data_IF_522016708804
#
_entry.id   IF_522016708804
#
_cell.length_a   1.000
_cell.length_b   1.000
_cell.length_c   1.000
_cell.angle_alpha   90.00
_cell.angle_beta   90.00
_cell.angle_gamma   90.00
#
_symmetry.space_group_name_H-M   'P 1'
#
loop_
_entity.id
_entity.type
_entity.pdbx_description
1 polymer ?
#
# COMPACT_ATOMS: atom_id res chain seq x y z
N UNK A 1 -11.14 17.01 13.23
CA UNK A 1 -9.37 16.90 13.59
C UNK A 1 -8.88 18.01 13.79
N UNK A 2 -7.74 18.06 14.78
CA UNK A 2 -7.02 18.57 15.16
C UNK A 2 -6.50 19.08 14.25
N UNK A 3 -6.23 20.72 14.73
CA UNK A 3 -5.06 21.19 13.75
C UNK A 3 -3.54 20.53 13.94
N UNK A 4 -3.02 19.97 14.92
CA UNK A 4 -1.89 19.26 15.15
C UNK A 4 -2.32 18.05 14.24
N UNK A 5 -3.47 17.09 14.19
CA UNK A 5 -3.83 15.84 13.21
C UNK A 5 -3.30 16.48 11.64
N UNK A 6 -4.20 17.60 11.40
CA UNK A 6 -4.32 18.27 10.04
C UNK A 6 -2.61 18.68 9.38
N UNK A 7 -2.15 18.91 10.26
CA UNK A 7 -0.49 19.51 10.15
C UNK A 7 0.43 17.77 9.61
N UNK A 8 -0.07 16.93 10.31
CA UNK A 8 0.74 15.78 10.57
C UNK A 8 0.36 15.21 9.42
N UNK A 9 -0.57 15.29 8.88
CA UNK A 9 -1.22 14.76 7.69
C UNK A 9 -0.63 15.22 6.35
N UNK A 10 -0.95 16.87 6.38
CA UNK A 10 -0.25 17.31 4.89
C UNK A 10 1.36 17.23 5.34
N UNK A 11 2.26 17.08 6.68
CA UNK A 11 3.44 16.82 6.54
C UNK A 11 3.79 14.83 5.62
N UNK A 12 3.21 14.38 6.02
CA UNK A 12 2.93 13.06 5.32
C UNK A 12 2.84 12.78 3.99
N UNK A 13 2.01 13.75 3.42
CA UNK A 13 1.65 13.74 2.18
C UNK A 13 2.88 14.71 1.59
N UNK A 14 3.17 15.35 2.22
CA UNK A 14 4.55 16.18 1.48
C UNK A 14 5.99 14.97 1.70
N UNK A 15 5.77 13.92 2.52
CA UNK A 15 6.63 13.61 2.92
C UNK A 15 6.70 12.05 1.29
N UNK A 16 5.33 11.80 1.21
CA UNK A 16 4.84 11.02 0.24
C UNK A 16 5.28 11.70 -1.17
N UNK A 17 4.82 12.41 -1.24
CA UNK A 17 5.23 13.21 -2.61
C UNK A 17 6.54 13.16 -2.96
N UNK A 18 7.38 13.68 -1.95
CA UNK A 18 8.84 13.93 -2.03
C UNK A 18 9.38 12.59 -2.44
N UNK A 19 8.87 11.40 -2.45
CA UNK A 19 9.89 10.07 -2.44
C UNK A 19 8.74 9.61 -3.78
N UNK A 20 8.14 10.53 -4.49
CA UNK A 20 8.09 9.86 -6.35
C UNK A 20 9.38 9.48 -6.81
N UNK A 21 8.62 8.54 -7.28
CA UNK A 21 10.15 7.90 -8.34
C UNK A 21 11.62 7.57 -7.61
N UNK A 22 11.36 7.59 -6.53
CA UNK A 22 12.55 7.04 -5.30
C UNK A 22 12.53 5.55 -5.31
N UNK A 23 13.60 5.10 -5.56
CA UNK A 23 13.73 3.61 -5.30
C UNK A 23 14.34 2.77 -3.69
N UNK A 24 14.95 4.09 -3.29
CA UNK A 24 15.02 4.42 -1.48
C UNK A 24 14.86 5.33 -0.73
N UNK A 25 14.39 4.53 0.47
CA UNK A 25 14.00 5.87 1.59
C UNK A 25 14.97 6.41 2.08
N UNK A 26 15.46 7.88 1.48
CA UNK A 26 16.77 8.94 1.16
C UNK A 26 15.88 9.98 2.32
N UNK A 27 14.80 9.99 2.46
CA UNK A 27 13.94 11.18 2.49
C UNK A 27 14.30 11.72 4.05
N UNK A 28 14.85 12.68 4.56
CA UNK A 28 15.16 13.25 6.77
C UNK A 28 14.10 13.88 6.63
N UNK A 29 13.77 14.28 7.80
CA UNK A 29 12.88 15.40 8.27
C UNK A 29 13.59 16.34 8.13
N UNK A 30 14.95 16.56 7.90
CA UNK A 30 15.52 17.79 7.15
C UNK A 30 15.16 18.51 5.59
N UNK A 31 14.81 17.73 4.62
CA UNK A 31 13.92 17.25 3.77
C UNK A 31 13.03 17.96 3.56
N UNK A 32 11.99 17.59 4.42
CA UNK A 32 10.46 18.36 4.54
C UNK A 32 10.51 19.70 5.29
N UNK A 33 11.61 20.59 5.71
CA UNK A 33 11.37 21.71 6.22
C UNK A 33 11.58 22.69 4.84
N UNK A 34 12.43 22.32 3.91
CA UNK A 34 12.54 22.85 2.32
C UNK A 34 10.95 22.52 1.58
N UNK A 35 10.88 21.57 1.48
CA UNK A 35 9.40 21.16 0.69
C UNK A 35 8.06 21.78 1.53
N UNK A 36 7.78 21.60 2.93
CA UNK A 36 6.36 21.80 3.59
C UNK A 36 6.53 23.72 3.92
N UNK A 37 7.53 24.41 3.93
CA UNK A 37 7.29 25.70 4.17
C UNK A 37 6.91 25.77 6.14
N UNK A 38 7.19 24.56 6.80
CA UNK A 38 6.66 24.29 8.11
C UNK A 38 8.34 24.53 8.90
N UNK A 39 7.97 25.20 10.08
CA UNK A 39 9.65 25.43 10.51
C UNK A 39 10.52 23.96 11.11
N UNK A 40 11.79 23.84 11.04
CA UNK A 40 12.27 22.65 11.57
C UNK A 40 11.90 22.33 13.17
N UNK A 41 11.43 23.03 13.93
CA UNK A 41 11.17 22.61 15.43
C UNK A 41 9.81 22.06 15.26
N UNK A 42 8.75 22.59 14.63
CA UNK A 42 7.53 21.79 14.41
C UNK A 42 7.59 20.56 13.63
N UNK A 43 8.51 20.12 12.81
CA UNK A 43 8.54 19.15 12.03
C UNK A 43 9.67 17.94 12.83
N UNK A 44 10.28 18.77 13.97
CA UNK A 44 10.79 17.83 14.87
C UNK A 44 10.25 17.14 16.49
N UNK A 45 8.97 18.31 16.19
CA UNK A 45 7.76 17.72 17.36
C UNK A 45 7.07 16.54 17.19
N UNK A 46 6.67 16.96 15.35
CA UNK A 46 5.46 15.93 14.71
C UNK A 46 7.04 14.18 14.15
N UNK A 47 7.98 14.34 14.17
CA UNK A 47 8.89 13.21 13.84
C UNK A 47 9.73 13.42 15.09
N UNK A 48 10.09 12.21 15.60
CA UNK A 48 11.03 13.03 17.05
C UNK A 48 12.50 12.31 16.41
N UNK A 49 12.15 11.04 15.56
CA UNK A 49 13.20 10.11 14.73
C UNK A 49 13.19 10.04 13.30
N UNK A 50 14.23 10.27 12.70
CA UNK A 50 14.11 9.52 11.13
C UNK A 50 12.65 8.28 11.10
N UNK A 51 13.19 7.31 12.16
CA UNK A 51 11.85 6.27 11.80
C UNK A 51 10.63 6.57 12.32
N UNK A 52 10.32 7.55 12.72
CA UNK A 52 9.08 8.20 12.97
C UNK A 52 8.87 8.35 11.57
N UNK A 53 9.50 9.16 10.92
CA UNK A 53 8.76 9.56 9.58
C UNK A 53 8.80 8.30 8.87
N UNK A 54 9.44 7.60 8.62
CA UNK A 54 9.19 6.17 7.97
C UNK A 54 7.83 5.12 7.88
N UNK A 55 8.07 5.40 9.32
CA UNK A 55 6.89 4.66 10.08
C UNK A 55 5.26 5.42 9.37
N UNK A 56 5.66 7.03 9.77
CA UNK A 56 3.98 7.33 9.26
C UNK A 56 3.72 7.75 8.12
N UNK A 57 4.89 7.52 6.78
CA UNK A 57 4.31 7.51 5.74
C UNK A 57 4.08 6.23 5.64
N UNK A 58 4.62 4.74 6.15
CA UNK A 58 3.95 3.31 6.21
C UNK A 58 2.12 2.91 6.44
N UNK A 59 2.18 3.94 8.02
CA UNK A 59 0.86 4.17 8.29
C UNK A 59 -0.10 5.09 7.30
N UNK A 60 0.12 6.17 6.97
CA UNK A 60 -0.93 6.30 5.58
C UNK A 60 -0.70 5.27 4.68
N UNK A 61 0.09 4.41 3.80
CA UNK A 61 -0.22 3.75 2.96
C UNK A 61 -1.23 2.82 3.42
N UNK A 62 -0.54 2.27 4.44
CA UNK A 62 -1.80 0.85 4.95
C UNK A 62 -3.23 1.35 5.48
N UNK A 63 -3.52 2.40 5.76
CA UNK A 63 -4.72 3.38 5.99
C UNK A 63 -5.29 3.88 4.84
N UNK A 64 -4.71 4.16 3.84
CA UNK A 64 -5.31 4.27 2.42
C UNK A 64 -5.89 2.45 1.88
N UNK A 65 -4.66 1.62 1.84
CA UNK A 65 -5.21 0.69 1.32
C UNK A 65 -6.36 -0.15 2.08
N UNK A 66 -6.51 -0.10 3.95
CA UNK A 66 -7.42 -0.59 4.35
C UNK A 66 -9.01 0.64 3.80
N UNK A 67 -8.93 1.93 3.31
CA UNK A 67 -10.13 2.56 3.61
C UNK A 67 -10.69 2.03 1.59
N UNK A 68 -9.72 1.67 0.94
CA UNK A 68 -9.70 1.15 -0.03
C UNK A 68 -10.34 -0.33 -0.14
N UNK A 69 -10.46 -1.39 0.76
CA UNK A 69 -10.59 -2.66 1.26
C UNK A 69 -11.83 -2.72 1.07
N UNK A 70 -12.44 -1.56 2.22
CA UNK A 70 -13.58 -1.48 2.84
C UNK A 70 -14.68 -0.80 2.01
N UNK A 71 -14.16 -0.38 1.13
CA UNK A 71 -14.90 0.54 -0.71
C UNK A 71 -14.62 -0.96 -1.25
N UNK A 72 -14.09 -1.76 -1.56
CA UNK A 72 -14.28 -2.35 -2.21
C UNK A 72 -15.32 -3.56 -1.88
N UNK A 73 -15.47 -3.84 -0.14
CA UNK A 73 -16.22 -5.06 -0.20
C UNK A 73 -17.86 -4.22 -0.15
N UNK A 74 -17.82 -2.89 -0.47
CA UNK A 74 -19.22 -2.62 -1.06
C UNK A 74 -18.65 -3.17 -2.50
N UNK A 75 -18.47 -2.65 -3.41
CA UNK A 75 -18.36 -2.99 -4.94
C UNK A 75 -18.30 -4.39 -5.63
N UNK A 76 -17.68 -5.12 -4.54
CA UNK A 76 -17.43 -6.58 -5.20
C UNK A 76 -17.77 -7.87 -4.59
N UNK A 77 -18.88 -8.29 -4.46
CA UNK A 77 -19.49 -9.37 -3.31
C UNK A 77 -18.72 -10.90 -3.28
N UNK A 78 -18.19 -11.08 -4.84
CA UNK A 78 -17.35 -11.96 -5.22
C UNK A 78 -15.86 -11.84 -3.85
N UNK A 79 -15.77 -12.64 -3.21
CA UNK A 79 -14.45 -12.02 -2.28
C UNK A 79 -12.98 -12.26 -3.55
N UNK A 80 -12.95 -13.49 -4.23
CA UNK A 80 -11.93 -13.81 -5.29
C UNK A 80 -11.68 -11.86 -6.35
N UNK A 81 -12.92 -11.63 -6.85
CA UNK A 81 -13.11 -11.06 -7.58
C UNK A 81 -12.59 -9.49 -6.66
N UNK A 82 -13.03 -9.17 -5.87
CA UNK A 82 -12.52 -8.20 -4.65
C UNK A 82 -11.07 -7.84 -4.51
N UNK A 83 -10.50 -9.25 -4.10
CA UNK A 83 -9.02 -9.41 -3.40
C UNK A 83 -8.55 -9.14 -4.48
N UNK A 84 -8.73 -9.72 -5.72
CA UNK A 84 -8.05 -9.58 -7.22
C UNK A 84 -7.87 -7.96 -7.92
N UNK A 85 -9.18 -7.55 -7.66
CA UNK A 85 -9.42 -6.23 -7.94
C UNK A 85 -8.64 -4.97 -6.58
N UNK A 86 -8.57 -5.62 -5.04
CA UNK A 86 -8.18 -4.82 -4.67
C UNK A 86 -6.41 -4.80 -5.12
N UNK A 87 -5.87 -5.60 -5.32
CA UNK A 87 -4.37 -5.81 -5.36
C UNK A 87 -3.61 -5.34 -6.31
N UNK A 88 -4.55 -5.49 -7.45
CA UNK A 88 -4.44 -4.71 -8.55
C UNK A 88 -4.48 -3.07 -8.90
N UNK A 89 -5.72 -2.46 -7.97
CA UNK A 89 -6.03 -1.28 -7.93
C UNK A 89 -4.44 -0.61 -7.17
N UNK A 90 -4.39 -1.33 -5.97
CA UNK A 90 -2.60 -1.08 -5.66
C UNK A 90 -1.40 -1.18 -6.84
N UNK A 91 -1.44 -1.84 -7.00
CA UNK A 91 0.12 -2.24 -8.04
C UNK A 91 0.36 -1.12 -8.81
N UNK A 92 -1.81 -0.71 -9.65
CA UNK A 92 -1.61 0.15 -10.77
C UNK A 92 -1.42 1.35 -9.61
N UNK A 93 -1.49 2.07 -8.50
CA UNK A 93 -1.60 3.17 -8.18
C UNK A 93 -0.15 3.17 -7.73
N UNK A 94 0.70 2.57 -7.39
CA UNK A 94 2.00 2.38 -7.46
C UNK A 94 2.51 2.62 -8.71
N UNK A 95 2.53 2.03 -9.87
CA UNK A 95 2.90 2.18 -11.00
C UNK A 95 2.56 3.62 -12.20
N UNK A 96 1.47 3.79 -11.79
CA UNK A 96 0.98 4.88 -12.18
C UNK A 96 1.15 6.65 -11.79
N UNK A 97 1.29 6.48 -10.05
CA UNK A 97 1.95 7.36 -9.50
C UNK A 97 3.39 7.60 -9.30
N UNK A 98 4.29 6.60 -9.67
CA UNK A 98 5.46 6.36 -9.37
C UNK A 98 5.90 6.08 -7.59
N UNK A 99 4.82 5.76 -6.98
CA UNK A 99 4.70 5.83 -5.75
C UNK A 99 6.00 5.08 -5.12
N UNK A 100 6.76 5.53 -4.36
CA UNK A 100 7.55 5.24 -3.45
C UNK A 100 7.08 3.73 -2.79
N UNK A 101 7.40 2.56 -3.34
CA UNK A 101 7.39 0.69 -2.61
C UNK A 101 7.26 0.38 -1.04
N UNK A 102 7.09 1.10 -0.07
CA UNK A 102 7.09 1.31 1.00
C UNK A 102 7.59 -0.62 1.69
N UNK A 103 6.64 -1.16 1.18
CA UNK A 103 7.27 -2.91 1.23
C UNK A 103 8.67 -2.95 1.16
N UNK A 104 9.72 -1.94 0.17
CA UNK A 104 10.89 -2.13 0.62
C UNK A 104 11.75 -2.05 2.11
N UNK A 105 11.04 -1.17 2.84
CA UNK A 105 11.43 -0.75 4.19
C UNK A 105 10.41 -1.30 5.42
N UNK A 106 9.21 -1.80 4.94
CA UNK A 106 8.59 -2.23 6.02
C UNK A 106 7.79 -3.43 5.85
N UNK A 107 7.23 -4.32 6.99
CA UNK A 107 7.74 -4.12 7.84
C UNK A 107 9.17 -4.19 8.06
N UNK A 108 9.79 -3.76 8.89
CA UNK A 108 10.95 -4.15 9.82
C UNK A 108 10.99 -3.40 10.81
N UNK A 109 11.91 -4.89 11.97
CA UNK A 109 11.30 -4.20 13.64
C UNK A 109 12.47 -4.00 14.19
N UNK A 110 13.93 -3.61 13.40
CA UNK A 110 15.56 -2.82 13.77
C UNK A 110 14.86 -1.51 13.71
N UNK A 111 13.84 -0.71 12.31
CA UNK A 111 13.61 0.06 12.27
C UNK A 111 12.44 0.69 13.50
N UNK A 112 11.51 -0.03 13.69
CA UNK A 112 10.02 -0.06 14.60
C UNK A 112 10.88 0.62 16.21
N UNK A 113 11.67 -0.31 16.25
CA UNK A 113 12.61 -0.09 17.77
C UNK A 113 13.31 1.43 17.80
N UNK A 114 13.22 1.84 16.75
CA UNK A 114 13.55 3.49 16.89
C UNK A 114 13.06 4.67 16.52
N UNK A 115 11.59 4.14 16.00
CA UNK A 115 10.38 4.72 16.41
C UNK A 115 9.82 5.13 17.99
N UNK A 116 9.26 5.92 18.14
CA UNK A 116 8.38 6.45 19.13
C UNK A 116 7.51 5.13 19.45
N UNK A 117 7.12 5.12 20.53
CA UNK A 117 6.30 4.55 21.08
C UNK A 117 4.73 4.30 20.30
N UNK A 118 4.52 5.64 20.10
CA UNK A 118 3.00 6.35 19.09
C UNK A 118 2.90 6.06 18.08
N UNK A 119 4.22 5.74 17.17
CA UNK A 119 4.80 5.74 16.03
C UNK A 119 4.68 4.05 15.47
N UNK A 120 5.00 3.28 16.60
CA UNK A 120 5.32 2.03 16.53
C UNK A 120 3.80 1.36 16.88
N UNK A 121 3.50 1.48 17.90
CA UNK A 121 2.16 1.29 18.02
C UNK A 121 0.78 1.21 17.09
N UNK A 122 0.64 2.89 16.65
CA UNK A 122 0.13 2.90 15.24
C UNK A 122 0.39 1.53 14.34
N UNK A 123 1.79 1.69 13.73
CA UNK A 123 1.75 0.65 12.75
C UNK A 123 1.99 -0.69 12.85
N UNK A 124 1.95 -0.73 14.46
CA UNK A 124 1.05 -2.54 14.53
C UNK A 124 -0.46 -2.52 14.65
N UNK A 125 -0.44 -1.93 15.07
CA UNK A 125 -2.04 -1.90 14.78
C UNK A 125 -2.50 -1.94 13.67
N UNK A 126 -2.23 -0.90 12.37
CA UNK A 126 -2.58 -1.04 11.27
C UNK A 126 -2.31 -2.06 10.21
N UNK A 127 -1.52 -2.32 10.57
CA UNK A 127 -0.43 -3.40 9.68
C UNK A 127 -1.77 -4.32 10.39
N UNK A 128 -1.56 -4.87 11.47
CA UNK A 128 -2.17 -6.21 12.14
C UNK A 128 -3.60 -6.22 11.46
N UNK A 129 -4.40 -4.65 11.23
CA UNK A 129 -5.81 -5.16 10.60
C UNK A 129 -6.20 -5.22 9.22
N UNK A 130 -4.66 -4.55 8.41
CA UNK A 130 -4.59 -4.84 7.18
C UNK A 130 -4.11 -6.41 6.57
N UNK A 131 -3.38 -7.19 7.56
CA UNK A 131 -2.72 -8.18 7.34
C UNK A 131 -4.21 -9.24 8.05
N UNK A 132 -5.26 -8.82 8.58
CA UNK A 132 -6.34 -9.61 9.46
C UNK A 132 -7.34 -9.56 7.88
N UNK A 133 -7.53 -8.54 7.19
CA UNK A 133 -8.55 -8.47 6.16
C UNK A 133 -7.83 -9.26 5.13
N UNK A 134 -6.93 -9.12 4.97
CA UNK A 134 -6.00 -9.89 3.78
C UNK A 134 -6.40 -11.63 4.28
N UNK A 135 -6.13 -12.28 5.15
CA UNK A 135 -6.99 -13.57 6.03
C UNK A 135 -8.01 -14.09 6.07
N UNK A 136 -8.83 -12.54 5.94
CA UNK A 136 -10.10 -13.30 6.09
C UNK A 136 -10.39 -13.12 4.37
N UNK A 137 -10.49 -12.54 3.56
CA UNK A 137 -10.55 -12.68 2.58
C UNK A 137 -10.43 -13.23 1.85
N UNK A 138 -9.05 -14.28 1.88
CA UNK A 138 -8.70 -15.66 1.69
C UNK A 138 -9.39 -16.42 2.36
N UNK A 139 -9.91 -16.98 3.32
CA UNK A 139 -10.71 -17.88 4.10
C UNK A 139 -12.03 -17.57 3.11
N UNK A 140 -12.61 -16.30 3.09
CA UNK A 140 -14.03 -16.42 2.56
C UNK A 140 -13.95 -16.93 1.41
N UNK A 141 -12.96 -16.64 0.32
CA UNK A 141 -12.41 -17.79 -1.08
C UNK A 141 -12.91 -18.84 -0.83
N UNK A 142 -12.00 -19.31 0.27
CA UNK A 142 -12.23 -21.00 0.40
C UNK A 142 -10.74 -21.16 0.89
N UNK A 143 -10.74 -22.25 2.24
CA UNK A 143 -9.69 -22.21 2.74
C UNK A 143 -9.11 -23.97 1.80
N UNK A 144 -7.82 -23.50 1.44
CA UNK A 144 -7.49 -25.00 1.08
C UNK A 144 -6.33 -25.37 2.28
N UNK A 145 -6.29 -26.79 2.24
CA UNK A 145 -5.26 -27.28 3.66
C UNK A 145 -4.23 -27.63 2.66
N UNK A 146 -2.84 -27.69 3.68
CA UNK A 146 -1.54 -27.97 3.33
C UNK A 146 -0.64 -26.80 3.16
N UNK A 147 -0.79 -26.00 3.46
CA UNK A 147 0.02 -24.55 3.01
C UNK A 147 -0.48 -23.10 3.80
N UNK A 148 0.62 -22.11 4.53
CA UNK A 148 -0.19 -20.81 4.88
C UNK A 148 -0.22 -20.35 3.80
N UNK A 149 -1.21 -20.43 3.20
CA UNK A 149 -2.16 -19.24 2.15
C UNK A 149 -1.74 -18.11 1.89
N UNK A 150 -2.13 -17.65 2.99
CA UNK A 150 -2.26 -16.09 3.59
C UNK A 150 -0.58 -15.50 3.75
N UNK A 151 0.54 -16.53 4.27
CA UNK A 151 1.33 -16.13 4.19
C UNK A 151 2.15 -15.90 2.83
N UNK A 152 1.89 -16.96 1.96
CA UNK A 152 2.60 -17.23 0.39
C UNK A 152 1.81 -16.18 -0.42
N UNK A 153 0.57 -15.87 0.15
CA UNK A 153 0.37 -14.53 -0.77
C UNK A 153 1.36 -13.33 -0.23
N UNK A 154 0.64 -13.26 0.92
CA UNK A 154 1.39 -11.79 1.52
C UNK A 154 3.18 -11.26 0.96
N UNK A 155 3.80 -12.69 1.13
CA UNK A 155 5.41 -12.78 0.70
C UNK A 155 4.98 -12.49 -1.24
N UNK A 156 4.52 -13.31 -1.65
CA UNK A 156 4.06 -12.88 -3.16
C UNK A 156 3.87 -11.22 -3.39
N UNK A 157 2.99 -10.69 -3.09
CA UNK A 157 2.29 -9.20 -2.96
C UNK A 157 3.51 -8.25 -2.94
N UNK A 158 4.42 -8.30 -1.48
CA UNK A 158 5.53 -7.67 -0.78
C UNK A 158 6.60 -8.12 -2.21
N UNK A 159 7.15 -9.20 -2.52
CA UNK A 159 7.97 -9.15 -3.90
C UNK A 159 7.41 -8.58 -5.17
N UNK A 160 5.98 -9.14 -5.78
CA UNK A 160 5.42 -8.66 -6.93
C UNK A 160 5.59 -6.86 -7.26
N UNK A 161 5.56 -6.35 -5.81
CA UNK A 161 5.21 -4.78 -5.90
C UNK A 161 6.70 -3.79 -6.02
N UNK A 162 7.94 -4.76 -5.46
CA UNK A 162 9.13 -4.31 -5.45
C UNK A 162 9.70 -4.78 -6.72
N UNK A 163 9.28 -5.73 -7.33
CA UNK A 163 10.02 -6.32 -8.78
C UNK A 163 9.38 -5.71 -9.67
N UNK A 164 7.96 -5.30 -9.60
CA UNK A 164 7.14 -4.47 -10.85
C UNK A 164 8.34 -2.94 -10.93
N UNK A 165 8.00 -2.67 -9.97
CA UNK A 165 8.60 -1.26 -9.70
C UNK A 165 10.19 -1.37 -10.24
N UNK A 166 11.06 -2.05 -9.51
CA UNK A 166 12.21 -2.23 -10.43
C UNK A 166 12.21 -2.69 -12.20
N UNK A 167 11.81 -3.49 -12.37
CA UNK A 167 11.12 -3.88 -13.80
C UNK A 167 11.27 -2.68 -14.82
N UNK A 168 10.54 -1.40 -14.08
CA UNK A 168 9.74 0.11 -14.71
C UNK A 168 8.44 -0.61 -15.18
N UNK A 169 7.71 -1.61 -15.06
CA UNK A 169 6.61 -2.21 -15.57
C UNK A 169 5.76 -0.80 -15.82
N UNK A 170 4.88 -1.10 -16.95
CA UNK A 170 4.18 -0.05 -17.24
C UNK A 170 2.65 -0.35 -16.91
N UNK A 171 1.96 1.05 -16.41
CA UNK A 171 0.52 0.89 -15.41
C UNK A 171 -0.64 0.53 -15.97
N UNK A 172 -0.53 0.27 -17.71
CA UNK A 172 -1.56 0.36 -19.07
C UNK A 172 -1.25 -0.63 -19.39
N UNK A 173 -0.25 -1.99 -18.55
CA UNK A 173 -0.09 -3.10 -19.31
C UNK A 173 -1.16 -4.46 -18.49
N UNK A 174 -1.72 -4.39 -19.20
CA UNK A 174 -3.15 -5.65 -18.84
C UNK A 174 -2.54 -6.82 -18.70
N UNK A 175 -1.63 -7.22 -19.44
CA UNK A 175 -0.78 -8.89 -18.94
C UNK A 175 -0.27 -8.90 -17.77
N UNK A 176 0.29 -7.69 -17.20
CA UNK A 176 0.91 -8.02 -16.43
C UNK A 176 -0.28 -8.14 -14.83
N UNK A 177 -1.42 -7.47 -14.62
CA UNK A 177 -2.28 -7.53 -14.07
C UNK A 177 -3.13 -8.44 -13.93
N UNK A 178 -3.33 -9.72 -15.13
CA UNK A 178 -4.16 -10.96 -15.51
C UNK A 178 -2.66 -11.59 -15.37
N UNK A 179 -1.62 -11.89 -15.72
CA UNK A 179 -0.37 -12.53 -14.48
C UNK A 179 -0.56 -12.67 -12.97
N UNK A 180 -0.76 -11.64 -12.55
CA UNK A 180 -0.73 -11.05 -11.19
C UNK A 180 -1.81 -11.54 -10.42
N UNK A 181 -3.01 -11.64 -10.86
CA UNK A 181 -4.40 -12.32 -10.95
C UNK A 181 -3.80 -13.37 -10.68
N UNK A 182 -3.58 -14.56 -12.06
CA UNK A 182 -2.93 -15.21 -12.28
C UNK A 182 -2.67 -16.23 -11.01
N UNK A 183 -1.12 -15.50 -10.40
CA UNK A 183 -0.47 -15.82 -9.59
C UNK A 183 -1.34 -15.98 -8.41
N UNK A 184 -1.99 -14.91 -8.20
CA UNK A 184 -2.79 -14.84 -6.75
C UNK A 184 -3.52 -16.06 -6.61
N UNK A 185 -4.65 -15.86 -7.41
CA UNK A 185 -5.12 -17.30 -7.87
C UNK A 185 -4.47 -18.54 -6.77
N UNK A 186 -3.66 -19.11 -8.13
CA UNK A 186 -2.97 -20.34 -7.60
C UNK A 186 -2.36 -20.11 -6.52
N UNK A 187 -1.67 -19.30 -5.78
CA UNK A 187 -0.83 -19.42 -4.68
C UNK A 187 -1.96 -19.61 -3.65
N UNK A 188 -3.10 -18.63 -3.58
CA UNK A 188 -5.02 -19.24 -2.66
C UNK A 188 -5.00 -20.38 -3.00
N UNK A 189 -4.57 -21.42 -3.86
CA UNK A 189 -4.72 -22.94 -4.44
C UNK A 189 -6.25 -23.15 -5.33
N UNK A 190 -6.61 -22.03 -5.59
CA UNK A 190 -7.72 -22.15 -6.57
C UNK A 190 -7.63 -21.80 -7.60
N UNK A 191 -6.86 -22.94 -8.48
CA UNK A 191 -6.42 -23.15 -10.24
C UNK A 191 -7.14 -23.41 -10.94
N UNK A 192 -8.04 -23.69 -10.22
CA UNK A 192 -9.75 -24.05 -10.98
C UNK A 192 -10.88 -22.96 -11.08
N UNK A 193 -10.80 -21.69 -10.23
CA UNK A 193 -11.84 -20.77 -10.29
C UNK A 193 -11.47 -19.69 -11.37
N UNK A 194 -11.99 -19.17 -12.37
CA UNK A 194 -12.24 -18.30 -13.06
C UNK A 194 -11.55 -16.88 -12.46
N UNK A 195 -10.25 -16.29 -12.88
CA UNK A 195 -10.00 -15.33 -12.77
C UNK A 195 -10.57 -13.99 -13.72
N UNK A 196 -10.75 -12.85 -13.85
CA UNK A 196 -11.22 -11.72 -14.49
C UNK A 196 -10.57 -12.30 -16.02
N UNK A 197 -11.76 -11.95 -16.99
CA UNK A 197 -10.47 -12.03 -18.24
C UNK A 197 -10.00 -10.37 -18.84
N UNK A 198 -9.44 -10.60 -19.66
CA UNK A 198 -8.56 -8.99 -20.58
C UNK A 198 -9.13 -8.18 -20.13
N UNK A 199 -10.96 -8.24 -20.95
CA UNK A 199 -11.11 -7.34 -21.15
C UNK A 199 -12.39 -6.71 -19.58
N UNK A 200 -12.40 -7.83 -19.04
CA UNK A 200 -12.27 -6.97 -17.24
C UNK A 200 -11.60 -6.26 -17.27
N UNK A 201 -10.17 -6.88 -16.98
CA UNK A 201 -9.12 -6.10 -16.60
C UNK A 201 -8.94 -4.10 -17.40
N UNK A 202 -8.86 -4.60 -18.39
CA UNK A 202 -9.02 -3.00 -19.27
C UNK A 202 -10.19 -2.41 -19.07
N UNK A 203 -11.48 -2.79 -18.69
CA UNK A 203 -12.58 -2.62 -18.00
C UNK A 203 -12.23 -1.64 -16.72
N UNK A 204 -11.49 -2.34 -15.95
CA UNK A 204 -11.00 -1.55 -14.17
C UNK A 204 -9.63 -1.07 -14.58
N UNK A 205 -9.01 -0.78 -15.74
CA UNK A 205 -7.77 0.16 -15.74
C UNK A 205 -8.60 1.52 -15.97
N UNK A 206 -8.97 1.13 -16.54
CA UNK A 206 -10.08 2.62 -17.51
C UNK A 206 -11.15 2.91 -16.36
N UNK A 207 -12.12 2.23 -15.75
CA UNK A 207 -12.54 3.03 -14.41
C UNK A 207 -11.48 3.06 -12.69
N UNK A 208 -9.84 2.52 -12.58
CA UNK A 208 -10.12 3.07 -11.71
C UNK A 208 -10.02 4.65 -10.98
N UNK A 209 -10.25 4.60 -9.71
CA UNK A 209 -10.53 5.95 -9.06
C UNK A 209 -9.04 6.47 -9.66
N UNK A 210 -9.15 7.82 -10.35
CA UNK A 210 -7.82 8.60 -10.48
C UNK A 210 -7.95 9.53 -9.52
N UNK A 211 -6.67 9.33 -8.51
CA UNK A 211 -6.05 10.13 -7.27
C UNK A 211 -5.59 11.37 -7.74
N UNK A 212 -6.88 11.82 -9.06
CA UNK A 212 -6.43 13.42 -8.90
C UNK A 212 -7.54 13.87 -8.01
N UNK A 213 -7.05 14.38 -7.03
CA UNK A 213 -7.41 15.67 -5.99
C UNK A 213 -6.69 15.25 -4.18
N UNK A 214 -5.63 15.90 -4.15
CA UNK A 214 -5.16 16.66 -3.49
C UNK A 214 -4.39 17.55 -3.81
N UNK A 215 -4.54 18.95 -4.61
CA UNK A 215 -3.97 20.05 -5.36
C UNK A 215 -5.16 20.76 -4.97
N UNK A 216 -4.34 21.92 -4.47
CA UNK A 216 -5.09 23.14 -3.88
C UNK A 216 -5.41 22.98 -2.81
N UNK A 217 -4.72 23.66 -1.51
CA UNK A 217 -4.20 24.97 -1.26
C UNK A 217 -3.13 24.76 -0.50
#
# INVERSE_FOLDING_TARGET
MSSWEQRSHYLIEVAQRSLIGHKTFDLCRSHLVAASQISKGTIYNHFTTEADLVVAVACAEYEEWLAAAKRDMQRYPDPLTRFLYHHCYRLHQMLSQQRYVIERVMPNQALLLQATDSYRQRFEKISTEYNHWNRLTISEIGDIPGFNRAELVKDYLRGAMINSDDANRQADDVQLYCQFSYALSQLMGHSDKRIPTKPAFVHWLSHLPSTSAISAV
#
